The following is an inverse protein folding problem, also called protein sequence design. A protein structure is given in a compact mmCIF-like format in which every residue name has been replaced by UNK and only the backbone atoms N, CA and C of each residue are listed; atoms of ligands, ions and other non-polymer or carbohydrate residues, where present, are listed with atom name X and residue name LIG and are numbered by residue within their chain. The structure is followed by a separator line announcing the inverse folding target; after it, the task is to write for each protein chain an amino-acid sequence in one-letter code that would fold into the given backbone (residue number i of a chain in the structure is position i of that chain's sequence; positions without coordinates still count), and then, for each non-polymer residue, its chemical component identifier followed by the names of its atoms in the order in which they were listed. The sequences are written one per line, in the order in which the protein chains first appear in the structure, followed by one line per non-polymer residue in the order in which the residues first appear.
data_IF_042368679859
#
_entry.id   IF_042368679859
#
_cell.length_a   1.000
_cell.length_b   1.000
_cell.length_c   1.000
_cell.angle_alpha   90.00
_cell.angle_beta   90.00
_cell.angle_gamma   90.00
#
_symmetry.space_group_name_H-M   'P 1'
#
loop_
_entity.id
_entity.type
_entity.pdbx_description
1 polymer ?
#
# COMPACT_ATOMS: atom_id res chain seq x y z
N UNK A 1 -15.36 -8.79 -18.68
CA UNK A 1 -14.48 -7.94 -17.49
C UNK A 1 -13.73 -6.91 -17.57
N UNK A 2 -14.36 -6.14 -16.79
CA UNK A 2 -14.73 -4.47 -16.16
C UNK A 2 -13.08 -4.17 -16.08
N UNK A 3 -12.19 -4.10 -16.11
CA UNK A 3 -10.82 -3.72 -15.41
C UNK A 3 -10.80 -2.86 -14.37
N UNK A 4 -11.18 -3.10 -13.52
CA UNK A 4 -11.29 -2.50 -12.20
C UNK A 4 -10.17 -1.02 -12.43
N UNK A 5 -10.48 -0.04 -12.51
CA UNK A 5 -9.34 1.18 -12.42
C UNK A 5 -9.23 1.33 -10.66
N UNK A 6 -7.45 1.22 -11.56
CA UNK A 6 -6.38 1.31 -10.02
C UNK A 6 -6.34 2.62 -10.05
N UNK A 7 -6.20 2.89 -8.52
CA UNK A 7 -5.81 4.16 -8.06
C UNK A 7 -4.23 4.02 -8.06
N UNK A 8 -4.56 5.41 -8.72
CA UNK A 8 -2.07 5.79 -9.23
C UNK A 8 -2.12 6.73 -8.43
N UNK A 9 -2.99 7.28 -7.37
CA UNK A 9 -2.35 8.70 -6.52
C UNK A 9 -2.20 7.95 -4.87
N UNK A 10 -0.98 8.38 -4.17
CA UNK A 10 -1.50 7.63 -2.50
C UNK A 10 -2.25 9.08 -1.95
N UNK A 11 -3.10 8.62 -0.72
CA UNK A 11 -4.26 9.62 -0.10
C UNK A 11 -3.31 10.71 0.12
N UNK A 12 -3.95 11.80 0.71
CA UNK A 12 -3.06 13.07 0.97
C UNK A 12 -2.11 13.20 1.86
N UNK A 13 -2.96 12.35 3.02
CA UNK A 13 -2.31 12.31 4.32
C UNK A 13 -1.79 10.74 4.54
N UNK A 14 -1.16 10.03 3.59
CA UNK A 14 -0.94 8.97 3.41
C UNK A 14 1.03 8.92 3.98
N UNK A 15 1.10 8.37 4.78
CA UNK A 15 2.15 8.57 5.58
C UNK A 15 4.10 7.96 4.35
N UNK A 16 3.45 7.42 3.53
CA UNK A 16 4.89 6.97 2.44
C UNK A 16 4.98 7.83 1.49
N UNK A 17 4.31 9.26 1.23
CA UNK A 17 4.60 10.56 0.48
C UNK A 17 5.71 10.86 0.76
N UNK A 18 6.70 10.94 0.23
CA UNK A 18 7.80 11.81 0.20
C UNK A 18 7.39 13.23 0.66
N UNK A 19 6.75 14.10 0.71
CA UNK A 19 5.61 15.47 1.24
C UNK A 19 5.03 15.26 2.28
N UNK A 20 5.36 13.70 3.27
CA UNK A 20 4.52 13.53 4.40
C UNK A 20 4.84 15.19 5.28
N UNK A 21 4.16 15.34 5.63
CA UNK A 21 4.34 16.47 7.38
C UNK A 21 5.44 15.69 8.18
N UNK A 22 6.35 16.40 8.67
CA UNK A 22 7.27 16.32 9.94
C UNK A 22 6.65 15.66 11.06
N UNK A 23 5.25 16.25 11.18
CA UNK A 23 4.38 15.77 12.62
C UNK A 23 4.06 14.42 12.13
N UNK A 24 3.85 13.30 10.96
CA UNK A 24 3.84 12.13 10.80
C UNK A 24 5.12 11.23 11.28
N UNK A 25 6.67 12.04 11.28
CA UNK A 25 7.52 11.22 11.76
C UNK A 25 8.08 11.44 13.61
N UNK A 26 6.98 11.99 14.00
CA UNK A 26 7.09 11.40 15.83
C UNK A 26 6.88 10.40 16.30
N UNK A 27 7.67 9.51 17.09
CA UNK A 27 7.90 8.46 17.81
C UNK A 27 6.30 7.85 17.48
N UNK A 28 5.68 8.56 18.32
CA UNK A 28 4.02 8.18 18.63
C UNK A 28 3.41 7.42 16.85
N UNK A 29 3.50 8.46 15.88
CA UNK A 29 2.81 7.97 15.05
C UNK A 29 3.13 6.49 14.73
N UNK A 30 5.01 6.11 14.34
CA UNK A 30 5.37 4.94 14.56
C UNK A 30 4.56 3.73 15.23
N UNK A 31 4.48 4.00 16.49
CA UNK A 31 3.44 3.08 17.32
C UNK A 31 1.93 3.32 17.33
N UNK A 32 1.75 4.23 16.34
CA UNK A 32 0.14 3.91 15.85
C UNK A 32 -0.09 3.18 14.63
N UNK A 33 1.01 2.93 13.87
CA UNK A 33 1.65 2.66 12.31
C UNK A 33 1.75 0.85 13.13
N UNK A 34 2.48 0.70 14.05
CA UNK A 34 2.68 -0.61 14.65
C UNK A 34 1.24 -1.42 15.12
N UNK A 35 0.56 -0.76 15.90
CA UNK A 35 -0.41 -1.36 16.48
C UNK A 35 -1.89 -1.40 15.02
N UNK A 36 -1.63 -0.49 14.53
CA UNK A 36 -2.57 -0.75 12.90
C UNK A 36 -2.07 -1.79 12.33
N UNK A 37 -1.35 -2.14 12.33
CA UNK A 37 -0.33 -3.38 11.51
C UNK A 37 -0.87 -4.83 12.43
N UNK A 38 -1.04 -4.58 13.54
CA UNK A 38 -1.42 -5.72 14.53
C UNK A 38 -2.47 -5.65 14.50
N UNK A 39 -3.50 -5.01 14.62
CA UNK A 39 -5.05 -4.94 15.47
C UNK A 39 -6.05 -4.66 14.19
N UNK A 40 -5.70 -4.18 13.11
CA UNK A 40 -6.73 -3.50 12.22
C UNK A 40 -6.93 -3.99 10.53
N UNK A 41 -6.26 -5.50 10.33
CA UNK A 41 -6.01 -6.83 9.43
C UNK A 41 -5.65 -5.55 7.78
N UNK A 42 -5.30 -4.10 8.33
CA UNK A 42 -4.31 -3.29 7.15
C UNK A 42 -3.26 -3.92 6.53
N UNK A 43 -2.18 -4.62 7.08
CA UNK A 43 -2.14 -5.88 6.67
C UNK A 43 -3.14 -6.62 6.55
N UNK A 44 -3.11 -7.58 5.46
CA UNK A 44 -4.04 -8.57 4.97
C UNK A 44 -3.29 -9.81 5.58
N UNK A 45 -4.13 -11.13 5.55
CA UNK A 45 -2.86 -12.25 6.19
C UNK A 45 -1.93 -12.69 5.21
N UNK A 46 -1.42 -11.62 4.34
CA UNK A 46 -0.54 -11.96 3.30
C UNK A 46 1.07 -10.75 4.03
N UNK A 47 0.34 -10.33 4.81
CA UNK A 47 1.55 -8.74 5.42
C UNK A 47 1.60 -8.10 4.04
N UNK A 48 0.54 -7.52 3.43
CA UNK A 48 0.29 -6.21 2.97
C UNK A 48 -0.55 -5.31 3.04
N UNK A 49 -0.10 -4.36 2.72
CA UNK A 49 -1.09 -3.03 2.69
C UNK A 49 -2.01 -2.83 2.16
N UNK A 50 -2.96 -3.35 2.15
CA UNK A 50 -4.57 -2.82 2.03
C UNK A 50 -4.48 -1.60 1.69
N UNK A 51 -5.42 -1.22 0.93
CA UNK A 51 -6.13 0.48 0.90
C UNK A 51 -7.25 0.35 1.84
N UNK A 52 -6.83 1.23 2.66
CA UNK A 52 -8.00 1.56 3.57
C UNK A 52 -9.19 2.44 3.31
N UNK A 53 -9.07 2.76 1.71
CA UNK A 53 -10.49 3.02 1.24
C UNK A 53 -11.53 1.95 0.56
N UNK A 54 -11.01 0.84 0.94
CA UNK A 54 -11.53 -0.80 0.43
C UNK A 54 -12.19 -1.40 2.00
N UNK A 55 -12.00 -0.65 3.09
CA UNK A 55 -12.46 -1.43 4.44
C UNK A 55 -13.42 -2.23 4.02
N UNK A 56 -14.38 -1.61 3.60
CA UNK A 56 -15.43 -2.30 3.54
C UNK A 56 -16.06 -3.35 2.50
N UNK A 57 -14.45 -3.40 1.27
CA UNK A 57 -14.86 -4.59 0.67
C UNK A 57 -14.12 -5.97 1.01
N UNK A 58 -14.56 -6.97 0.76
CA UNK A 58 -13.77 -8.43 0.81
C UNK A 58 -12.10 -8.35 0.86
N UNK A 59 -11.27 -8.94 1.71
CA UNK A 59 -10.12 -8.72 1.68
C UNK A 59 -9.20 -9.14 0.21
N UNK A 60 -10.06 -9.90 -0.04
CA UNK A 60 -9.71 -10.46 -1.39
C UNK A 60 -9.53 -9.22 -3.30
N UNK A 61 -11.04 -8.60 -2.54
CA UNK A 61 -11.03 -7.63 -3.35
C UNK A 61 -10.75 -6.44 -3.27
N UNK A 62 -9.70 -5.73 -1.89
CA UNK A 62 -9.07 -4.94 -1.56
C UNK A 62 -7.90 -4.84 -2.36
N UNK A 63 -7.56 -3.35 -3.27
CA UNK A 63 -6.52 -3.20 -3.76
C UNK A 63 -5.26 -2.96 -2.93
N UNK A 64 -3.87 -3.17 -2.85
CA UNK A 64 -2.91 -2.69 -2.14
C UNK A 64 -2.78 -1.16 -2.66
N UNK A 65 -2.14 -0.55 -1.17
CA UNK A 65 -2.10 0.50 -1.00
C UNK A 65 -1.00 1.36 -1.88
N UNK A 66 -1.77 2.39 -2.95
CA UNK A 66 -0.91 3.05 -3.33
C UNK A 66 0.18 3.66 -2.91
N UNK A 67 0.08 4.01 -1.80
CA UNK A 67 1.70 4.93 -1.43
C UNK A 67 2.64 4.19 -0.98
N UNK A 68 2.36 3.17 -0.12
CA UNK A 68 3.22 1.84 0.20
C UNK A 68 3.38 1.37 -1.11
N UNK A 69 3.09 0.89 -2.33
CA UNK A 69 3.08 0.63 -3.66
C UNK A 69 4.46 1.10 -3.79
N UNK A 70 4.44 2.68 -3.92
CA UNK A 70 5.35 3.46 -4.63
C UNK A 70 6.53 3.66 -4.11
N UNK A 71 6.19 3.50 -2.44
CA UNK A 71 7.87 3.15 -1.48
C UNK A 71 8.17 1.65 -1.78
N UNK A 72 7.36 0.65 -1.78
CA UNK A 72 8.06 -0.67 -2.35
C UNK A 72 9.48 -0.46 -3.84
N UNK A 73 8.35 0.17 -4.85
CA UNK A 73 9.30 0.15 -6.26
C UNK A 73 10.55 1.43 -6.16
N UNK A 74 10.22 2.13 -5.07
CA UNK A 74 11.55 3.34 -5.17
C UNK A 74 12.06 3.38 -4.39
N UNK A 75 12.17 2.01 -3.01
CA UNK A 75 13.36 1.15 -2.48
C UNK A 75 14.37 -0.07 -3.27
N UNK A 76 13.59 -0.14 -4.87
CA UNK A 76 14.08 -0.72 -5.73
C UNK A 76 14.10 -2.60 -5.10
N UNK A 77 14.01 -2.77 -4.20
CA UNK A 77 14.10 -4.08 -3.12
C UNK A 77 12.73 -4.62 -2.66
N UNK A 78 11.47 -4.76 -3.17
CA UNK A 78 10.23 -5.11 -2.68
C UNK A 78 10.62 -5.98 -1.41
N UNK A 79 9.24 -5.89 -0.29
CA UNK A 79 9.28 -7.03 0.22
C UNK A 79 9.17 -8.36 0.27
N UNK A 80 9.40 -9.58 0.38
CA UNK A 80 9.54 -10.68 0.28
C UNK A 80 7.97 -10.69 -0.01
N UNK A 81 7.02 -10.81 0.97
CA UNK A 81 5.15 -10.48 0.54
C UNK A 81 4.84 -10.18 -0.55
N UNK A 82 5.97 -8.77 -0.94
CA UNK A 82 5.06 -7.94 -2.09
C UNK A 82 5.48 -9.53 -3.33
N UNK A 83 6.82 -9.50 -3.19
CA UNK A 83 7.05 -10.51 -4.39
C UNK A 83 6.74 -11.42 -4.51
N UNK A 84 6.19 -12.30 -3.23
CA UNK A 84 5.41 -13.46 -3.42
C UNK A 84 3.72 -13.26 -4.43
N UNK A 85 3.76 -12.35 -3.39
CA UNK A 85 2.03 -11.92 -4.11
C UNK A 85 1.93 -11.43 -5.81
N UNK A 86 3.14 -10.55 -6.43
CA UNK A 86 3.86 -10.39 -7.74
C UNK A 86 3.61 -12.33 -8.67
N UNK A 87 4.34 -13.23 -7.76
CA UNK A 87 4.35 -14.13 -8.68
C UNK A 87 3.11 -15.15 -8.78
N UNK A 88 2.11 -14.41 -7.99
CA UNK A 88 1.20 -15.80 -7.70
C UNK A 88 -0.41 -14.86 -8.48
N UNK A 89 -0.61 -13.57 -8.79
CA UNK A 89 -1.76 -12.66 -8.83
C UNK A 89 -1.07 -11.70 -9.59
N UNK A 90 -1.79 -11.91 -11.03
CA UNK A 90 -1.32 -10.70 -12.24
C UNK A 90 -2.37 -9.61 -11.90
N UNK A 91 -3.33 -9.33 -10.97
CA UNK A 91 -3.82 -8.09 -11.23
C UNK A 91 -2.98 -7.36 -9.58
N UNK A 92 -2.32 -7.51 -9.14
CA UNK A 92 -0.58 -6.67 -8.29
C UNK A 92 -0.27 -6.70 -8.91
N UNK A 93 0.37 -7.42 -9.90
CA UNK A 93 1.65 -7.14 -11.29
C UNK A 93 1.16 -6.02 -11.83
N UNK A 94 -0.16 -6.19 -12.53
CA UNK A 94 -0.65 -4.47 -12.80
C UNK A 94 -1.39 -3.34 -12.41
N UNK A 95 -1.17 -3.83 -11.02
CA UNK A 95 -1.31 -2.23 -10.05
C UNK A 95 0.13 -1.79 -9.67
N UNK A 96 1.29 -2.90 -9.62
CA UNK A 96 2.19 -2.65 -9.41
C UNK A 96 3.38 -1.77 -10.79
N UNK A 97 3.28 -2.58 -11.69
CA UNK A 97 3.19 -1.84 -12.49
C UNK A 97 3.09 -0.49 -13.65
N UNK A 98 1.60 -0.22 -13.05
CA UNK A 98 1.29 1.42 -13.16
C UNK A 98 1.62 2.17 -12.01
N UNK A 99 2.54 1.79 -11.01
CA UNK A 99 3.06 3.13 -10.53
C UNK A 99 4.10 3.74 -10.93
N UNK A 100 3.70 5.16 -10.71
CA UNK A 100 5.04 5.95 -11.08
C UNK A 100 6.03 6.22 -9.57
N UNK A 101 7.22 6.87 -9.96
CA UNK A 101 8.00 6.83 -8.66
C UNK A 101 7.60 9.07 -8.40
N UNK A 102 6.58 8.99 -9.01
CA UNK A 102 6.58 10.76 -8.43
C UNK A 102 5.38 10.97 -7.73
N UNK A 103 5.43 11.58 -6.49
CA UNK A 103 4.33 11.61 -5.78
C UNK A 103 3.83 13.35 -6.14
N UNK A 104 3.07 13.17 -7.39
CA UNK A 104 2.28 14.81 -7.44
C UNK A 104 1.39 14.95 -6.91
#
# INVERSE_FOLDING_TARGET
MTTAEHRREPCSNCPFRRSARLAHWHPTEYIKLHQMEKSEGQFGESGLFNCHKDRSKPANERQLCVGWLQDQRRKGVPSLALRLKLISDHEAQVQFAGMSDDDS
#
